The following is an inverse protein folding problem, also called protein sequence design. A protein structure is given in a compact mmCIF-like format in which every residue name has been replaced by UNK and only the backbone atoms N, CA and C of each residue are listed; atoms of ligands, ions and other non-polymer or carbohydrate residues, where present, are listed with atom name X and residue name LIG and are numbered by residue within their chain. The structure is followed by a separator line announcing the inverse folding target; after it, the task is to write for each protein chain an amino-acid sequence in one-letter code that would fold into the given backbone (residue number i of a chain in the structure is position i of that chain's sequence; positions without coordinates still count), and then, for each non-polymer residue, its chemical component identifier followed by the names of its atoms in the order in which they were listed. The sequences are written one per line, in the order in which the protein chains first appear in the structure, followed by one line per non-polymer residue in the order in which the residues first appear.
data_IF_217877257725
#
_entry.id   IF_217877257725
#
_cell.length_a   1.000
_cell.length_b   1.000
_cell.length_c   1.000
_cell.angle_alpha   90.00
_cell.angle_beta   90.00
_cell.angle_gamma   90.00
#
_symmetry.space_group_name_H-M   'P 1'
#
loop_
_entity.id
_entity.type
_entity.pdbx_description
1 polymer ?
#
# COMPACT_ATOMS: atom_id res chain seq x y z
N UNK A 1 -28.37 -9.57 -17.16
CA UNK A 1 -26.92 -10.20 -16.97
C UNK A 1 -26.06 -9.62 -18.50
N UNK A 2 -26.18 -8.97 -19.15
CA UNK A 2 -25.27 -8.89 -20.13
C UNK A 2 -24.85 -7.41 -20.18
N UNK A 3 -25.87 -6.34 -19.33
CA UNK A 3 -25.36 -5.03 -18.90
C UNK A 3 -24.72 -5.28 -18.03
N UNK A 4 -25.20 -5.75 -16.70
CA UNK A 4 -24.08 -6.03 -15.73
C UNK A 4 -22.71 -6.87 -15.52
N UNK A 5 -22.43 -7.67 -16.65
CA UNK A 5 -21.33 -8.15 -16.98
C UNK A 5 -20.33 -7.03 -17.77
N UNK A 6 -21.25 -6.04 -18.78
CA UNK A 6 -20.71 -4.86 -18.91
C UNK A 6 -20.11 -3.79 -18.15
N UNK A 7 -20.73 -3.52 -17.14
CA UNK A 7 -20.34 -2.51 -16.34
C UNK A 7 -19.28 -2.94 -15.25
N UNK A 8 -19.14 -4.45 -14.92
CA UNK A 8 -18.30 -5.14 -14.47
C UNK A 8 -17.15 -4.58 -14.92
N UNK A 9 -16.90 -5.26 -16.15
CA UNK A 9 -15.44 -5.09 -17.31
C UNK A 9 -15.12 -3.71 -17.68
N UNK A 10 -15.78 -2.82 -17.19
CA UNK A 10 -15.78 -1.23 -17.45
C UNK A 10 -14.84 -0.41 -16.09
N UNK A 11 -15.56 -1.23 -14.87
CA UNK A 11 -15.14 -0.79 -14.14
C UNK A 11 -13.58 -1.30 -13.29
N UNK A 12 -13.13 -2.83 -13.72
CA UNK A 12 -12.09 -3.39 -14.19
C UNK A 12 -11.08 -2.94 -14.86
N UNK A 13 -11.24 -2.61 -15.99
CA UNK A 13 -10.47 -1.74 -17.09
C UNK A 13 -10.14 -0.44 -16.18
N UNK A 14 -11.23 0.29 -15.56
CA UNK A 14 -10.39 1.80 -15.54
C UNK A 14 -9.86 1.27 -14.30
N UNK A 15 -9.99 0.35 -13.13
CA UNK A 15 -9.08 0.24 -11.91
C UNK A 15 -7.69 -0.46 -12.55
N UNK A 16 -7.52 -1.10 -13.27
CA UNK A 16 -6.03 -1.38 -13.83
C UNK A 16 -5.90 -0.23 -14.54
N UNK A 17 -6.27 0.86 -14.71
CA UNK A 17 -5.21 2.09 -15.58
C UNK A 17 -5.13 3.08 -14.56
N UNK A 18 -5.80 3.12 -13.62
CA UNK A 18 -5.52 3.67 -12.50
C UNK A 18 -4.19 3.72 -11.88
N UNK A 19 -3.59 2.19 -11.35
CA UNK A 19 -2.76 2.01 -10.90
C UNK A 19 -1.10 2.50 -11.73
N UNK A 20 -1.36 2.84 -12.91
CA UNK A 20 0.26 2.99 -13.33
C UNK A 20 0.30 5.08 -13.38
N UNK A 21 -1.23 5.38 -13.42
CA UNK A 21 -1.40 6.95 -13.30
C UNK A 21 -1.10 7.39 -11.81
N UNK A 22 -1.66 6.69 -11.14
CA UNK A 22 -1.30 6.77 -9.51
C UNK A 22 0.50 6.62 -8.92
N UNK A 23 0.58 5.98 -9.82
CA UNK A 23 2.15 5.37 -9.22
C UNK A 23 3.13 6.90 -10.25
N UNK A 24 2.59 7.63 -11.31
CA UNK A 24 3.31 8.23 -11.65
C UNK A 24 3.48 10.00 -10.79
N UNK A 25 2.06 10.18 -9.77
CA UNK A 25 1.62 11.23 -9.22
C UNK A 25 2.54 10.77 -8.13
N UNK A 26 2.30 9.66 -7.56
CA UNK A 26 2.93 8.99 -6.21
C UNK A 26 4.56 9.79 -6.22
N UNK A 27 5.07 9.04 -7.27
CA UNK A 27 6.78 9.18 -7.69
C UNK A 27 7.17 10.30 -7.53
N UNK A 28 6.37 11.64 -8.65
CA UNK A 28 6.76 12.49 -8.39
C UNK A 28 6.69 13.81 -7.46
N UNK A 29 5.28 13.49 -6.46
CA UNK A 29 5.00 13.84 -5.58
C UNK A 29 5.69 14.06 -4.19
N UNK A 30 6.33 12.51 -3.83
CA UNK A 30 7.34 12.28 -2.61
C UNK A 30 8.70 12.28 -3.48
N UNK A 31 9.22 11.85 -4.21
CA UNK A 31 10.65 12.29 -4.79
C UNK A 31 10.92 13.63 -4.70
N UNK A 32 10.69 14.54 -4.44
CA UNK A 32 10.57 16.00 -4.08
C UNK A 32 10.48 16.24 -2.35
N UNK A 33 9.78 15.29 -1.47
CA UNK A 33 9.56 15.14 -0.60
C UNK A 33 10.25 14.48 0.50
N UNK A 34 10.58 13.32 -0.18
CA UNK A 34 11.49 11.91 0.99
C UNK A 34 12.27 11.95 0.19
N UNK A 35 13.45 11.13 0.83
CA UNK A 35 14.70 10.35 0.40
C UNK A 35 14.42 8.59 0.07
N UNK A 36 13.31 8.44 0.68
CA UNK A 36 12.97 6.60 0.51
C UNK A 36 12.72 6.02 -0.61
N UNK A 37 13.28 4.95 -0.37
CA UNK A 37 13.11 4.11 -1.94
C UNK A 37 11.79 3.71 -2.25
N UNK A 38 11.07 3.49 -3.32
CA UNK A 38 10.14 3.07 -3.87
C UNK A 38 9.87 1.82 -2.67
N UNK A 39 10.79 1.53 -2.87
CA UNK A 39 10.53 -0.41 -2.54
C UNK A 39 10.35 -0.13 -1.02
N UNK A 40 11.01 0.65 0.08
CA UNK A 40 11.05 0.97 1.30
C UNK A 40 9.45 1.60 1.33
N UNK A 41 8.79 2.53 0.86
CA UNK A 41 7.68 3.18 0.90
C UNK A 41 6.68 2.02 0.46
N UNK A 42 6.45 1.37 -0.19
CA UNK A 42 5.22 -0.04 -0.29
C UNK A 42 5.73 -0.75 0.60
N UNK A 43 7.24 -1.33 1.52
CA UNK A 43 7.54 -1.98 2.79
C UNK A 43 6.38 -1.32 4.37
N UNK A 44 6.64 -0.32 4.07
CA UNK A 44 6.29 0.56 5.18
C UNK A 44 4.72 0.83 4.89
N UNK A 45 4.47 0.91 3.54
CA UNK A 45 2.29 0.70 3.42
C UNK A 45 1.79 -0.11 3.87
N UNK A 46 2.39 -1.56 2.93
CA UNK A 46 1.99 -2.78 3.27
C UNK A 46 1.99 -3.21 4.77
N UNK A 47 3.13 -3.09 5.53
CA UNK A 47 3.59 -3.21 7.36
C UNK A 47 2.07 -2.73 7.68
N UNK A 48 1.99 -0.71 7.62
CA UNK A 48 1.16 -0.16 8.28
C UNK A 48 -0.13 -0.89 8.09
N UNK A 49 -0.43 -1.44 6.70
CA UNK A 49 -2.26 -1.95 6.56
C UNK A 49 -2.77 -3.03 7.09
N UNK A 50 -1.65 -3.90 7.02
CA UNK A 50 -1.39 -5.42 7.40
C UNK A 50 -1.08 -5.29 9.04
N UNK A 51 -0.73 -4.39 9.82
CA UNK A 51 0.23 -4.67 10.91
C UNK A 51 1.45 -5.61 10.93
N UNK A 52 1.52 -6.44 10.75
CA UNK A 52 2.53 -7.52 10.61
C UNK A 52 2.67 -8.61 9.39
N UNK A 53 3.50 -8.62 9.26
CA UNK A 53 4.28 -9.32 7.70
C UNK A 53 5.18 -10.61 7.93
N UNK A 54 5.42 -11.62 7.90
CA UNK A 54 6.35 -12.38 7.39
C UNK A 54 7.29 -11.71 6.35
N UNK A 55 8.89 -12.30 6.40
CA UNK A 55 10.00 -11.87 5.09
C UNK A 55 9.21 -12.88 3.93
N UNK A 56 8.63 -13.87 3.79
CA UNK A 56 7.76 -14.27 2.85
C UNK A 56 6.42 -13.35 1.91
N UNK A 57 5.61 -13.01 3.00
CA UNK A 57 4.91 -11.90 3.01
C UNK A 57 5.01 -11.11 2.54
N UNK A 58 6.04 -10.25 2.88
CA UNK A 58 6.58 -8.79 2.74
C UNK A 58 6.72 -9.47 1.03
N UNK A 59 7.76 -10.14 1.01
CA UNK A 59 8.42 -10.24 -0.91
C UNK A 59 7.01 -10.91 -1.60
N UNK A 60 5.88 -10.99 -1.30
CA UNK A 60 4.89 -11.64 -2.20
C UNK A 60 4.20 -10.06 -2.70
N UNK A 61 3.98 -9.06 -1.45
CA UNK A 61 3.22 -7.94 -1.57
C UNK A 61 4.18 -7.04 -2.53
N UNK A 62 5.53 -7.14 -2.62
CA UNK A 62 6.59 -6.59 -3.22
C UNK A 62 6.83 -6.67 -4.48
N UNK A 63 6.08 -8.16 -5.10
CA UNK A 63 6.53 -9.25 -5.92
C UNK A 63 8.38 -9.28 -6.14
N UNK A 64 8.92 -9.38 -5.25
CA UNK A 64 10.57 -9.46 -5.12
C UNK A 64 10.76 -10.83 -4.95
N UNK A 65 11.90 -11.42 -5.42
CA UNK A 65 12.48 -12.45 -4.70
C UNK A 65 12.89 -12.60 -3.01
N UNK A 66 12.81 -13.57 -2.09
CA UNK A 66 13.77 -13.55 -0.68
C UNK A 66 14.79 -12.82 -0.54
N UNK A 67 16.22 -13.14 -1.17
CA UNK A 67 16.94 -12.83 -0.83
C UNK A 67 17.23 -10.48 -0.84
N UNK A 68 16.03 -10.06 -1.60
CA UNK A 68 16.16 -9.02 -1.95
C UNK A 68 15.09 -8.41 -0.79
N UNK A 69 14.02 -9.26 -0.34
CA UNK A 69 13.26 -8.94 0.81
C UNK A 69 14.38 -8.77 2.16
N UNK A 70 15.26 -9.63 2.32
CA UNK A 70 16.25 -9.87 3.48
C UNK A 70 16.79 -8.79 3.38
N UNK A 71 17.40 -8.59 2.19
CA UNK A 71 18.25 -7.44 2.36
C UNK A 71 17.62 -5.84 2.50
N UNK A 72 16.60 -5.78 1.93
CA UNK A 72 15.65 -4.71 2.50
C UNK A 72 15.45 -4.07 3.72
N UNK A 73 14.71 -5.81 4.38
CA UNK A 73 14.17 -5.51 5.80
C UNK A 73 15.20 -5.40 6.52
N UNK A 74 16.83 -5.90 6.84
CA UNK A 74 17.51 -5.80 7.38
C UNK A 74 17.87 -4.28 7.46
N UNK A 75 18.46 -3.35 6.35
CA UNK A 75 18.23 -2.36 6.39
C UNK A 75 17.16 -1.51 6.94
N UNK A 76 16.15 -1.79 6.84
CA UNK A 76 15.05 -0.72 7.59
C UNK A 76 15.06 -0.93 9.41
N UNK A 77 15.67 -2.38 9.51
CA UNK A 77 15.72 -2.74 11.17
C UNK A 77 17.30 -1.75 11.48
N UNK A 78 17.78 -1.77 10.54
CA UNK A 78 19.45 -0.75 11.35
C UNK A 78 18.73 0.53 10.86
N UNK A 79 17.76 1.38 10.36
CA UNK A 79 17.21 2.50 10.29
C UNK A 79 15.76 2.44 11.33
N UNK A 80 15.87 1.34 11.70
CA UNK A 80 14.98 1.42 13.28
C UNK A 80 13.63 1.97 13.26
N UNK A 81 13.16 1.87 11.45
CA UNK A 81 11.91 1.77 10.97
C UNK A 81 10.82 0.14 11.32
N UNK A 82 11.80 -0.45 11.07
CA UNK A 82 10.67 -1.82 11.34
C UNK A 82 11.84 -3.14 12.23
N UNK A 83 10.70 -3.54 13.25
CA UNK A 83 11.34 -4.69 13.70
C UNK A 83 11.15 -6.18 13.71
N UNK A 84 11.61 -7.27 14.32
CA UNK A 84 11.12 -8.39 14.30
C UNK A 84 10.32 -8.69 15.48
N UNK A 85 9.39 -9.37 15.31
CA UNK A 85 8.72 -9.90 15.88
C UNK A 85 8.40 -11.57 15.67
N UNK A 86 8.58 -12.52 17.29
CA UNK A 86 8.60 -13.69 17.08
C UNK A 86 7.02 -13.72 17.62
N UNK A 87 6.24 -14.89 17.10
CA UNK A 87 5.06 -15.67 17.20
C UNK A 87 4.84 -15.95 18.69
N UNK A 88 3.54 -15.81 19.19
CA UNK A 88 3.81 -16.24 21.01
C UNK A 88 3.13 -17.94 20.48
N UNK A 89 2.69 -17.85 19.76
CA UNK A 89 1.85 -18.91 19.22
C UNK A 89 2.99 -20.25 19.10
N UNK A 90 4.08 -19.62 17.90
CA UNK A 90 5.34 -20.76 17.41
C UNK A 90 6.25 -19.59 17.10
N UNK A 91 7.36 -19.85 17.92
CA UNK A 91 8.70 -18.94 17.81
C UNK A 91 9.04 -19.09 16.62
N UNK A 92 9.30 -19.88 15.83
CA UNK A 92 9.88 -20.22 14.40
C UNK A 92 9.22 -19.54 14.08
N UNK A 93 7.95 -18.99 13.58
CA UNK A 93 7.20 -17.78 12.72
C UNK A 93 8.16 -16.53 13.22
N UNK A 94 8.70 -15.45 12.67
CA UNK A 94 9.28 -14.03 12.45
C UNK A 94 8.18 -13.64 11.53
N UNK A 95 7.47 -12.42 12.31
CA UNK A 95 6.99 -11.21 12.25
C UNK A 95 7.76 -10.18 11.93
N UNK A 96 7.96 -8.88 11.29
CA UNK A 96 8.03 -7.91 10.65
C UNK A 96 6.87 -6.87 11.00
N UNK A 97 6.92 -5.47 11.73
CA UNK A 97 6.01 -4.75 12.11
C UNK A 97 6.79 -3.16 12.22
N UNK A 98 6.04 -2.38 11.71
CA UNK A 98 6.81 -1.14 12.42
C UNK A 98 7.10 -0.90 13.95
N UNK A 99 8.34 -0.16 13.73
CA UNK A 99 8.38 0.44 15.38
C UNK A 99 7.56 1.94 15.47
N UNK A 100 7.33 2.55 16.66
CA UNK A 100 6.71 3.88 16.54
C UNK A 100 7.46 4.54 15.74
N UNK A 101 8.77 4.88 15.70
CA UNK A 101 9.97 5.63 14.40
C UNK A 101 8.82 5.27 12.93
N UNK A 102 8.82 4.16 12.19
CA UNK A 102 8.55 3.62 11.50
C UNK A 102 6.99 4.15 11.44
N UNK A 103 5.96 3.78 11.83
CA UNK A 103 4.69 4.51 12.08
C UNK A 103 4.50 5.96 12.10
N UNK A 104 5.52 6.80 12.41
CA UNK A 104 5.47 8.20 12.27
C UNK A 104 6.50 8.33 10.74
N UNK A 105 7.54 7.79 10.91
CA UNK A 105 7.72 8.13 8.93
C UNK A 105 6.76 7.88 8.29
N UNK A 106 5.91 6.76 8.04
CA UNK A 106 4.87 6.60 7.23
C UNK A 106 3.99 7.34 7.27
N UNK A 107 3.12 7.88 8.84
CA UNK A 107 2.96 8.90 8.64
C UNK A 107 2.68 10.31 7.83
N UNK A 108 4.35 10.70 8.18
CA UNK A 108 4.68 11.88 7.51
C UNK A 108 4.46 11.55 5.88
N UNK A 109 5.15 10.28 5.27
CA UNK A 109 4.97 10.25 4.08
C UNK A 109 3.20 10.24 3.49
N UNK A 110 2.40 9.50 4.44
CA UNK A 110 1.01 9.76 3.72
C UNK A 110 0.11 11.31 3.57
N UNK A 111 0.89 12.38 4.70
CA UNK A 111 0.76 13.54 4.50
C UNK A 111 1.52 14.41 3.58
N UNK A 112 2.67 13.92 3.41
CA UNK A 112 3.13 14.56 1.79
C UNK A 112 2.19 14.00 0.28
N UNK A 113 1.98 12.87 0.76
CA UNK A 113 1.17 12.01 -0.47
C UNK A 113 -0.47 13.07 -0.67
N UNK A 114 -0.81 12.96 0.51
CA UNK A 114 -1.82 13.86 0.41
C UNK A 114 -1.89 15.41 0.00
N UNK A 115 -0.98 16.16 0.95
CA UNK A 115 -1.01 17.24 0.22
C UNK A 115 -0.74 17.23 -1.45
N UNK A 116 -0.03 16.20 -1.85
CA UNK A 116 0.66 16.10 -3.41
C UNK A 116 -0.94 16.15 -4.02
N UNK A 117 -1.83 15.33 -3.87
CA UNK A 117 -2.99 15.08 -4.30
C UNK A 117 -3.84 16.49 -4.28
N UNK A 118 -3.80 17.17 -3.13
CA UNK A 118 -4.37 18.14 -2.48
C UNK A 118 -4.17 19.17 -3.68
N UNK A 119 -2.97 19.72 -4.06
CA UNK A 119 -2.62 20.65 -4.75
C UNK A 119 -2.96 20.54 -6.49
N UNK A 120 -2.97 19.02 -6.54
CA UNK A 120 -3.10 18.43 -8.28
C UNK A 120 -4.98 18.39 -8.20
N UNK A 121 -5.59 18.50 -6.91
CA UNK A 121 -7.12 18.06 -7.04
C UNK A 121 -7.22 19.69 -7.23
N UNK A 122 -6.63 20.98 -6.81
CA UNK A 122 -7.50 22.36 -6.07
C UNK A 122 -7.61 23.22 -7.79
N UNK A 123 -7.03 22.30 -8.47
CA UNK A 123 -7.45 22.97 -10.20
C UNK A 123 -8.80 22.60 -10.82
N UNK A 124 -9.05 21.68 -10.11
CA UNK A 124 -10.91 21.47 -10.79
C UNK A 124 -11.94 22.16 -9.94
N UNK A 125 -12.64 21.94 -11.25
CA UNK A 125 -14.11 22.41 -10.93
C UNK A 125 -14.86 21.74 -9.60
N UNK A 126 -15.71 22.52 -9.53
CA UNK A 126 -16.58 22.01 -7.93
C UNK A 126 -17.31 20.44 -8.21
N UNK A 127 -18.19 20.88 -8.98
CA UNK A 127 -18.96 19.35 -9.31
C UNK A 127 -17.97 18.02 -9.57
N UNK A 128 -16.93 18.79 -10.41
CA UNK A 128 -16.10 17.44 -10.64
C UNK A 128 -15.12 16.98 -9.47
N UNK A 129 -15.03 17.55 -8.50
CA UNK A 129 -14.33 17.52 -6.83
C UNK A 129 -15.62 16.81 -6.54
N UNK A 130 -16.52 17.44 -6.55
CA UNK A 130 -18.20 16.43 -5.89
C UNK A 130 -18.13 15.24 -6.22
N UNK A 131 -18.27 15.02 -7.46
CA UNK A 131 -17.92 13.63 -8.50
C UNK A 131 -17.30 12.24 -8.00
N UNK A 132 -16.06 13.20 -7.82
CA UNK A 132 -14.89 12.23 -7.31
C UNK A 132 -14.73 12.07 -5.96
N UNK A 133 -15.23 12.76 -4.78
CA UNK A 133 -15.33 12.95 -3.85
C UNK A 133 -16.24 11.40 -3.69
N UNK A 134 -17.62 11.59 -4.44
CA UNK A 134 -18.26 9.86 -4.32
C UNK A 134 -17.80 9.17 -4.70
N UNK A 135 -17.03 8.96 -5.96
CA UNK A 135 -16.31 8.31 -6.35
C UNK A 135 -15.43 7.81 -5.80
N UNK A 136 -14.32 8.19 -4.92
CA UNK A 136 -13.18 7.95 -4.34
C UNK A 136 -13.55 7.12 -3.09
N UNK A 137 -15.03 7.41 -2.34
CA UNK A 137 -15.01 7.09 -1.46
C UNK A 137 -15.35 5.33 -2.15
N UNK A 138 -16.53 5.43 -2.60
CA UNK A 138 -17.02 3.81 -2.81
C UNK A 138 -15.46 2.58 -3.82
N UNK A 139 -15.06 3.56 -4.31
CA UNK A 139 -13.47 2.66 -5.29
C UNK A 139 -12.65 2.36 -3.97
N UNK A 140 -12.36 3.14 -2.92
CA UNK A 140 -11.72 2.52 -1.34
C UNK A 140 -12.26 1.90 -0.79
N UNK A 141 -13.76 1.33 -0.63
CA UNK A 141 -14.66 0.98 0.38
C UNK A 141 -14.45 -0.74 -0.52
N UNK A 142 -15.02 -0.57 -1.62
CA UNK A 142 -14.63 -2.11 -2.81
C UNK A 142 -13.39 -2.34 -2.49
N UNK A 143 -12.11 -1.28 -2.95
CA UNK A 143 -10.72 -2.01 -3.07
C UNK A 143 -10.47 -2.72 -1.68
N UNK A 144 -11.07 -2.31 -0.42
CA UNK A 144 -10.85 -2.65 0.68
C UNK A 144 -11.43 -4.16 1.08
N UNK A 145 -12.38 -4.51 0.74
CA UNK A 145 -13.40 -5.27 0.55
C UNK A 145 -12.08 -6.61 -0.20
N UNK A 146 -12.22 -6.21 -1.23
CA UNK A 146 -11.57 -6.80 -1.96
C UNK A 146 -10.12 -7.26 -1.65
N UNK A 147 -9.24 -6.34 -1.22
CA UNK A 147 -7.98 -7.02 -0.22
C UNK A 147 -8.30 -8.13 1.09
N UNK A 148 -9.69 -7.64 1.96
CA UNK A 148 -9.87 -9.07 2.84
C UNK A 148 -10.44 -9.84 2.09
N UNK A 149 -10.52 -10.33 1.30
CA UNK A 149 -10.75 -11.60 0.50
C UNK A 149 -9.93 -12.12 -0.12
N UNK A 150 -8.25 -11.83 -0.34
CA UNK A 150 -7.24 -12.19 -0.83
C UNK A 150 -6.87 -12.80 0.59
N UNK A 151 -6.53 -12.07 1.75
CA UNK A 151 -5.91 -12.12 2.76
C UNK A 151 -6.58 -13.48 3.76
N UNK A 152 -7.72 -14.10 2.90
CA UNK A 152 -8.70 -15.46 3.85
C UNK A 152 -8.02 -16.08 2.87
N UNK A 153 -6.87 -16.58 1.82
CA UNK A 153 -6.34 -17.38 1.44
C UNK A 153 -5.09 -17.59 1.04
N UNK A 154 -4.29 -16.76 1.53
CA UNK A 154 -2.66 -16.61 1.87
C UNK A 154 -2.19 -17.11 2.74
N UNK A 155 -2.75 -18.01 3.94
CA UNK A 155 -2.89 -17.94 5.27
C UNK A 155 -2.79 -19.52 5.42
N UNK A 156 -2.87 -20.41 4.10
CA UNK A 156 -3.28 -21.87 3.82
C UNK A 156 -2.18 -22.24 3.09
N UNK A 157 -0.98 -22.23 3.19
CA UNK A 157 0.29 -22.64 2.88
C UNK A 157 1.42 -23.24 3.95
N UNK A 158 0.82 -24.59 4.30
CA UNK A 158 1.65 -25.61 5.05
C UNK A 158 2.67 -25.58 4.03
#
# INVERSE_FOLDING_TARGET
MEKQNNEIDSVAENLAHIVPILKRIFIKGLRTKTNLSPQTLYTLGALSYHKKLTMSGIGNHLSVPKPHVTALVDKLIAEGLVERLSDERDRRIIYIQLTEKGKDTFKEVKRMMTESFRAELSIFDEDKIHKMYECSRYIRETLDEMAKSFQTGCCSGN
#
